data_IF_180932474513
#
_entry.id   IF_180932474513
#
_cell.length_a   1.000
_cell.length_b   1.000
_cell.length_c   1.000
_cell.angle_alpha   90.00
_cell.angle_beta   90.00
_cell.angle_gamma   90.00
#
_symmetry.space_group_name_H-M   'P 1'
#
loop_
_entity.id
_entity.type
_entity.pdbx_description
1 polymer ?
#
# COMPACT_ATOMS: atom_id res chain seq x y z
N UNK A 1 -37.34 -41.39 -14.53
CA UNK A 1 -37.33 -40.75 -13.57
C UNK A 1 -35.83 -40.17 -13.33
N UNK A 2 -35.44 -39.84 -14.27
CA UNK A 2 -34.03 -39.05 -13.97
C UNK A 2 -34.42 -37.48 -14.03
N UNK A 3 -35.07 -36.57 -14.61
CA UNK A 3 -35.71 -35.13 -14.04
C UNK A 3 -35.77 -34.98 -12.63
N UNK A 4 -35.78 -35.36 -12.08
CA UNK A 4 -36.31 -35.02 -10.83
C UNK A 4 -35.35 -34.90 -9.45
N UNK A 5 -34.62 -35.97 -10.23
CA UNK A 5 -33.22 -36.27 -9.43
C UNK A 5 -32.29 -34.76 -9.68
N UNK A 6 -32.12 -34.27 -11.11
CA UNK A 6 -31.11 -33.54 -10.97
C UNK A 6 -31.72 -31.60 -10.53
N UNK A 7 -32.84 -31.73 -10.54
CA UNK A 7 -33.30 -30.66 -10.11
C UNK A 7 -33.40 -30.63 -8.58
N UNK A 8 -33.40 -32.07 -8.08
CA UNK A 8 -33.31 -31.92 -6.28
C UNK A 8 -32.20 -31.38 -5.81
N UNK A 9 -30.96 -32.25 -6.83
CA UNK A 9 -29.28 -31.63 -6.70
C UNK A 9 -29.12 -30.48 -6.59
N UNK A 10 -29.65 -29.39 -7.63
CA UNK A 10 -29.10 -28.26 -7.72
C UNK A 10 -29.42 -27.64 -6.44
N UNK A 11 -30.62 -28.05 -6.25
CA UNK A 11 -31.58 -27.05 -4.99
C UNK A 11 -30.45 -27.31 -3.44
N UNK A 12 -29.97 -28.09 -3.57
CA UNK A 12 -29.29 -28.77 -2.25
C UNK A 12 -28.25 -28.38 -2.53
N UNK A 13 -27.35 -28.38 -4.17
CA UNK A 13 -26.43 -27.56 -4.11
C UNK A 13 -25.97 -25.71 -3.54
N UNK A 14 -26.94 -25.15 -4.30
CA UNK A 14 -27.61 -24.20 -3.79
C UNK A 14 -27.78 -23.70 -2.36
N UNK A 15 -28.34 -24.92 -1.39
CA UNK A 15 -28.61 -24.23 -0.03
C UNK A 15 -27.33 -24.76 0.53
N UNK A 16 -26.25 -25.55 0.06
CA UNK A 16 -24.63 -25.69 0.81
C UNK A 16 -23.87 -24.43 0.88
N UNK A 17 -24.51 -23.99 -0.44
CA UNK A 17 -23.56 -22.58 -1.29
C UNK A 17 -23.63 -21.43 -0.19
N UNK A 18 -25.11 -21.44 -0.35
CA UNK A 18 -25.93 -20.40 0.88
C UNK A 18 -25.71 -20.16 2.59
N UNK A 19 -25.54 -21.65 2.72
CA UNK A 19 -25.05 -22.00 4.32
C UNK A 19 -23.65 -21.67 4.39
N UNK A 20 -22.47 -21.71 3.49
CA UNK A 20 -21.65 -21.45 3.69
C UNK A 20 -21.32 -19.99 3.84
N UNK A 21 -22.00 -19.36 2.92
CA UNK A 21 -21.33 -17.68 2.57
C UNK A 21 -22.12 -16.87 3.65
N UNK A 22 -23.05 -17.41 4.37
CA UNK A 22 -23.36 -17.29 5.79
C UNK A 22 -23.02 -17.56 7.09
N UNK A 23 -22.46 -18.35 7.03
CA UNK A 23 -21.13 -19.01 7.81
C UNK A 23 -19.87 -17.71 7.80
N UNK A 24 -19.71 -18.06 6.69
CA UNK A 24 -18.35 -16.95 6.58
C UNK A 24 -18.69 -15.84 6.62
N UNK A 25 -19.63 -15.05 6.52
CA UNK A 25 -19.95 -13.80 6.56
C UNK A 25 -20.21 -13.60 8.13
N UNK A 26 -21.04 -14.38 8.98
CA UNK A 26 -21.02 -14.87 10.02
C UNK A 26 -19.78 -14.79 11.07
N UNK A 27 -18.70 -15.68 10.39
CA UNK A 27 -17.36 -15.50 11.23
C UNK A 27 -16.25 -14.32 11.45
N UNK A 28 -16.86 -14.00 9.92
CA UNK A 28 -15.78 -12.66 9.84
C UNK A 28 -16.43 -11.68 10.47
N UNK A 29 -18.31 -10.89 10.36
CA UNK A 29 -18.74 -10.00 10.72
C UNK A 29 -18.51 -9.92 12.64
N UNK A 30 -18.92 -11.18 12.77
CA UNK A 30 -19.37 -11.37 14.42
C UNK A 30 -18.26 -12.12 14.81
N UNK A 31 -17.23 -12.99 14.88
CA UNK A 31 -15.38 -13.34 15.41
C UNK A 31 -14.87 -12.15 14.89
N UNK A 32 -15.24 -11.58 14.08
CA UNK A 32 -13.40 -10.70 13.75
C UNK A 32 -14.09 -9.25 13.87
N UNK A 33 -14.79 -8.81 14.18
CA UNK A 33 -14.97 -7.36 14.77
C UNK A 33 -15.50 -7.35 16.24
N UNK A 34 -16.48 -8.57 16.72
CA UNK A 34 -17.04 -8.71 18.14
C UNK A 34 -15.95 -9.39 18.87
N UNK A 35 -15.57 -10.47 18.90
CA UNK A 35 -14.59 -10.82 19.82
C UNK A 35 -13.14 -10.51 19.36
N UNK A 36 -12.69 -9.97 18.51
CA UNK A 36 -11.19 -9.85 17.95
C UNK A 36 -11.35 -8.25 17.69
N UNK A 37 -11.54 -7.52 18.73
CA UNK A 37 -11.42 -6.05 18.17
C UNK A 37 -9.89 -5.79 17.80
N UNK A 38 -9.37 -5.50 16.33
CA UNK A 38 -8.39 -4.86 16.09
C UNK A 38 -7.85 -3.38 16.47
N UNK A 39 -7.17 -3.75 17.80
CA UNK A 39 -6.84 -2.23 18.14
C UNK A 39 -5.62 -1.60 17.33
N UNK A 40 -6.10 -0.38 16.24
CA UNK A 40 -4.63 0.37 15.28
C UNK A 40 -4.04 0.92 16.51
N UNK A 41 -3.32 0.77 17.32
CA UNK A 41 -1.99 1.45 18.27
C UNK A 41 -1.18 2.22 17.38
N UNK A 42 -1.21 2.76 16.48
CA UNK A 42 -0.77 4.14 15.14
C UNK A 42 -1.00 4.53 14.77
N UNK A 43 -2.03 5.04 15.37
CA UNK A 43 -2.53 6.45 15.02
C UNK A 43 -1.52 7.65 15.71
N UNK A 44 -0.64 7.80 16.79
CA UNK A 44 0.00 8.74 17.16
C UNK A 44 2.04 8.45 16.77
N UNK A 45 2.03 8.23 16.09
CA UNK A 45 3.72 8.18 15.55
C UNK A 45 4.46 8.90 16.24
N UNK A 46 4.81 9.16 17.37
CA UNK A 46 5.47 9.82 18.44
C UNK A 46 6.70 10.38 17.74
N UNK A 47 7.88 11.11 18.04
CA UNK A 47 8.79 11.75 17.96
C UNK A 47 9.92 10.19 18.50
N UNK A 48 9.54 9.56 20.06
CA UNK A 48 10.05 8.65 19.96
C UNK A 48 9.83 7.37 19.37
N UNK A 49 8.93 6.95 18.77
CA UNK A 49 8.78 5.99 17.89
C UNK A 49 9.63 6.05 16.20
N UNK A 50 10.47 7.06 16.30
CA UNK A 50 11.42 7.21 15.35
C UNK A 50 12.19 6.12 15.52
N UNK A 51 13.11 5.62 14.07
CA UNK A 51 14.25 4.75 14.36
C UNK A 51 15.66 5.52 14.72
N UNK A 52 16.49 4.94 15.12
CA UNK A 52 17.71 5.17 15.92
C UNK A 52 18.41 6.51 14.94
N UNK A 53 18.49 6.20 13.40
CA UNK A 53 19.03 7.51 12.40
C UNK A 53 18.13 8.68 12.64
N UNK A 54 16.45 8.75 12.66
CA UNK A 54 15.48 9.25 12.84
C UNK A 54 15.85 10.31 13.78
N UNK A 55 15.82 9.85 15.10
CA UNK A 55 16.43 10.27 16.50
C UNK A 55 16.94 11.20 16.46
N UNK A 56 18.13 10.57 16.01
CA UNK A 56 19.91 11.48 15.94
C UNK A 56 19.57 12.60 15.60
N UNK A 57 18.94 12.65 14.12
CA UNK A 57 18.26 13.41 13.14
C UNK A 57 17.94 14.59 13.59
N UNK A 58 16.40 14.54 14.52
CA UNK A 58 15.81 15.00 15.31
C UNK A 58 16.68 15.74 16.64
N UNK A 59 17.81 15.34 17.36
CA UNK A 59 18.41 15.99 17.96
C UNK A 59 19.50 16.94 17.93
N UNK A 60 19.99 16.58 16.53
CA UNK A 60 20.69 17.40 15.82
C UNK A 60 19.68 19.06 15.21
N UNK A 61 18.85 18.58 14.78
CA UNK A 61 17.93 19.84 14.67
C UNK A 61 17.39 20.46 15.58
N UNK A 62 17.07 19.87 16.79
CA UNK A 62 16.35 20.58 17.87
C UNK A 62 17.76 21.77 18.49
N UNK A 63 19.12 20.99 18.43
CA UNK A 63 20.71 21.87 18.75
C UNK A 63 20.66 22.43 17.94
N UNK A 64 20.90 22.53 16.33
CA UNK A 64 20.40 24.02 15.61
C UNK A 64 19.45 25.00 16.12
N UNK A 65 18.24 24.81 16.21
CA UNK A 65 16.31 25.35 17.04
C UNK A 65 17.31 26.16 17.91
N UNK A 66 17.76 25.28 18.70
CA UNK A 66 18.60 25.69 20.42
C UNK A 66 19.33 26.80 19.84
N UNK A 67 20.56 26.80 19.03
CA UNK A 67 21.69 27.71 18.61
C UNK A 67 20.77 28.94 17.93
N UNK A 68 19.89 28.96 17.25
CA UNK A 68 19.68 30.08 16.72
C UNK A 68 18.50 30.94 17.62
N UNK A 69 17.44 30.06 18.45
CA UNK A 69 16.80 31.03 19.37
C UNK A 69 17.00 31.08 20.63
N UNK A 70 17.91 30.24 21.33
CA UNK A 70 18.67 30.56 22.57
C UNK A 70 17.15 29.89 23.87
N UNK A 71 16.54 29.45 23.37
CA UNK A 71 14.72 29.16 23.85
C UNK A 71 15.43 27.55 24.45
N UNK A 72 15.83 28.00 25.73
CA UNK A 72 15.99 26.28 26.25
C UNK A 72 14.77 25.79 26.74
N UNK A 73 13.28 26.66 27.51
CA UNK A 73 12.16 25.72 27.53
C UNK A 73 11.57 24.53 26.24
N UNK A 74 11.67 25.35 24.79
CA UNK A 74 11.39 25.15 23.70
C UNK A 74 12.22 23.56 23.50
N UNK A 75 13.43 23.94 23.41
CA UNK A 75 14.47 22.63 23.90
C UNK A 75 14.23 21.54 24.77
N UNK A 76 13.97 22.02 25.70
CA UNK A 76 13.45 20.57 27.00
C UNK A 76 12.09 20.13 26.40
N UNK A 77 11.10 20.80 25.48
CA UNK A 77 9.98 20.32 25.41
C UNK A 77 10.54 19.30 24.14
N UNK A 78 11.06 19.94 22.74
CA UNK A 78 11.82 18.78 22.08
C UNK A 78 12.36 17.51 22.52
N UNK A 79 13.18 17.98 23.14
CA UNK A 79 13.91 16.71 23.84
C UNK A 79 13.07 16.05 24.62
N UNK A 80 12.13 16.61 25.62
CA UNK A 80 11.03 15.71 26.17
C UNK A 80 10.48 14.80 25.49
N UNK A 81 10.17 15.29 24.08
CA UNK A 81 8.57 14.30 23.05
C UNK A 81 9.93 13.41 22.25
N UNK A 82 11.00 13.16 22.86
CA UNK A 82 11.87 11.81 22.36
C UNK A 82 12.10 10.97 23.76
N UNK A 83 11.42 11.58 24.67
CA UNK A 83 11.78 10.69 26.13
C UNK A 83 10.22 9.75 26.23
N UNK A 84 9.59 9.71 25.41
CA UNK A 84 8.54 8.84 24.95
C UNK A 84 9.40 7.12 24.52
N UNK A 85 8.37 6.42 25.16
CA UNK A 85 8.70 4.93 24.44
C UNK A 85 10.44 4.41 25.48
N UNK A 86 10.70 4.75 26.07
CA UNK A 86 11.61 4.06 27.24
C UNK A 86 13.29 3.97 27.42
N UNK A 87 13.39 5.60 26.93
CA UNK A 87 14.66 6.21 26.82
C UNK A 87 14.37 6.86 28.31
N UNK A 88 15.71 7.02 28.69
CA UNK A 88 15.79 7.94 30.03
C UNK A 88 16.41 9.33 29.98
N UNK A 89 15.79 10.25 30.02
CA UNK A 89 16.88 11.65 29.85
C UNK A 89 17.95 11.77 29.72
N UNK A 90 18.92 10.71 30.84
CA UNK A 90 20.36 10.59 30.69
C UNK A 90 20.31 9.50 29.59
N UNK A 91 20.13 9.00 29.01
CA UNK A 91 20.31 8.30 27.95
C UNK A 91 20.17 9.19 26.15
N UNK A 92 19.32 10.27 26.36
CA UNK A 92 19.30 11.24 25.42
C UNK A 92 21.06 12.30 25.53
N UNK A 93 21.10 12.49 26.36
CA UNK A 93 22.26 13.49 27.38
C UNK A 93 23.14 12.77 26.58
N UNK A 94 23.64 11.64 27.14
CA UNK A 94 24.81 10.63 26.65
C UNK A 94 24.59 10.49 24.79
N UNK A 95 23.82 10.33 24.41
CA UNK A 95 23.26 10.82 23.04
C UNK A 95 24.01 11.74 22.45
N UNK A 96 23.74 12.99 22.41
CA UNK A 96 24.19 14.31 22.32
C UNK A 96 25.52 14.19 22.76
N UNK A 97 26.38 14.02 23.99
CA UNK A 97 27.61 13.65 24.00
C UNK A 97 28.18 13.11 22.86
N UNK A 98 27.44 11.70 22.72
CA UNK A 98 28.45 10.99 21.72
C UNK A 98 28.54 11.96 20.00
N UNK A 99 26.91 12.50 19.71
CA UNK A 99 27.16 12.72 18.90
C UNK A 99 28.12 13.94 18.33
N UNK A 100 28.31 14.70 19.83
CA UNK A 100 29.30 15.84 20.01
C UNK A 100 30.66 15.64 19.82
N UNK A 101 31.07 14.39 20.26
CA UNK A 101 32.65 13.31 20.18
C UNK A 101 32.58 13.20 18.25
N UNK A 102 31.45 12.65 18.06
CA UNK A 102 31.62 12.16 16.81
C UNK A 102 32.04 13.22 15.51
N UNK A 103 31.40 14.71 15.99
CA UNK A 103 31.32 16.08 15.10
C UNK A 103 33.01 16.71 15.50
N UNK A 104 33.08 16.14 17.02
CA UNK A 104 34.47 16.81 17.03
C UNK A 104 35.61 15.82 16.23
N UNK A 105 35.48 15.06 16.25
CA UNK A 105 36.45 13.87 15.60
C UNK A 105 36.07 14.09 14.18
N UNK A 106 35.27 14.57 13.28
CA UNK A 106 35.16 14.71 11.43
C UNK A 106 35.53 16.46 11.68
N UNK A 107 36.08 16.93 12.93
CA UNK A 107 36.43 18.63 12.57
C UNK A 107 35.30 19.64 12.42
N UNK A 108 34.03 19.25 12.84
CA UNK A 108 33.17 20.15 12.95
C UNK A 108 33.06 20.55 14.55
N UNK A 109 33.75 21.36 14.56
CA UNK A 109 33.89 21.87 16.24
C UNK A 109 32.66 22.89 15.98
N UNK A 110 31.91 23.50 15.54
CA UNK A 110 30.84 24.48 15.78
C UNK A 110 29.58 23.68 16.06
N UNK A 111 29.28 22.53 15.07
CA UNK A 111 28.35 21.57 15.10
C UNK A 111 28.59 20.73 16.78
N UNK A 112 29.54 20.21 17.07
CA UNK A 112 29.64 19.93 18.32
C UNK A 112 29.29 20.95 19.37
N UNK A 113 29.74 21.97 19.65
CA UNK A 113 29.45 23.12 20.19
C UNK A 113 27.75 22.82 20.75
N UNK A 114 27.03 23.02 19.58
CA UNK A 114 26.02 23.15 19.52
C UNK A 114 25.19 22.34 20.20
N UNK A 115 25.07 20.92 19.98
CA UNK A 115 24.70 19.94 20.38
C UNK A 115 25.57 19.47 22.12
N UNK A 116 26.45 20.34 22.50
CA UNK A 116 26.73 20.28 23.62
C UNK A 116 26.26 21.53 24.56
N UNK A 117 25.81 22.79 24.14
CA UNK A 117 24.79 23.85 24.17
C UNK A 117 23.68 23.27 24.61
N UNK A 118 22.51 22.64 23.47
CA UNK A 118 21.93 21.84 23.79
C UNK A 118 21.89 20.64 24.93
N UNK A 119 22.48 19.97 24.98
CA UNK A 119 22.59 19.04 26.57
C UNK A 119 22.98 19.24 27.73
N UNK A 120 23.52 20.86 27.81
CA UNK A 120 23.64 21.69 29.14
C UNK A 120 22.15 22.33 29.43
N UNK A 121 21.32 22.61 28.47
CA UNK A 121 20.18 23.26 28.24
C UNK A 121 18.97 22.43 29.23
N UNK A 122 18.98 21.27 28.67
CA UNK A 122 18.43 20.39 28.46
C UNK A 122 18.28 19.51 29.97
N UNK A 123 19.47 19.84 30.65
CA UNK A 123 20.21 19.28 32.20
C UNK A 123 19.54 20.31 33.20
N UNK A 124 19.08 21.49 33.02
CA UNK A 124 17.78 22.30 33.66
C UNK A 124 19.20 23.65 34.38
N UNK A 125 20.31 24.10 33.91
CA UNK A 125 20.83 25.47 34.09
C UNK A 125 20.33 26.24 33.25
N UNK A 126 19.86 27.57 33.85
CA UNK A 126 19.59 28.24 33.01
C UNK A 126 19.75 29.72 33.80
N UNK A 127 20.84 30.59 32.66
CA UNK A 127 20.63 31.65 32.32
C UNK A 127 19.52 32.50 31.82
N UNK A 128 18.92 33.20 33.32
CA UNK A 128 18.19 33.55 32.65
C UNK A 128 18.52 35.00 31.77
N UNK A 129 17.52 35.22 30.77
CA UNK A 129 17.70 36.30 30.20
C UNK A 129 16.12 36.76 29.30
N UNK A 130 15.66 37.71 29.49
CA UNK A 130 14.10 38.55 29.77
C UNK A 130 13.61 38.10 28.46
N UNK A 131 12.74 38.27 27.86
CA UNK A 131 11.54 38.06 26.98
C UNK A 131 11.13 39.28 26.12
N UNK A 132 11.29 39.42 24.96
CA UNK A 132 11.06 40.44 24.23
C UNK A 132 9.57 39.91 23.95
N UNK A 133 8.44 41.12 23.77
CA UNK A 133 6.91 40.65 24.03
C UNK A 133 6.74 41.19 22.65
N UNK A 134 5.74 39.99 21.46
CA UNK A 134 5.28 40.18 19.77
C UNK A 134 4.61 38.57 19.95
N UNK A 135 3.29 38.75 20.29
CA UNK A 135 1.81 38.38 19.49
C UNK A 135 1.43 37.17 19.87
N UNK A 136 0.25 37.17 21.28
CA UNK A 136 -0.94 36.86 20.93
C UNK A 136 -1.81 36.37 19.93
N UNK A 137 -2.34 35.34 19.72
CA UNK A 137 -3.24 34.44 21.25
C UNK A 137 -3.16 32.90 20.60
N UNK A 138 -3.45 32.18 22.12
CA UNK A 138 -3.88 30.62 22.10
C UNK A 138 -5.40 30.60 21.38
N UNK A 139 -5.53 29.61 20.81
CA UNK A 139 -6.80 29.36 20.09
C UNK A 139 -7.11 28.20 20.54
N UNK A 140 -8.07 27.93 21.82
CA UNK A 140 -8.98 26.98 21.70
C UNK A 140 -8.91 25.58 21.71
N UNK A 141 -8.75 24.92 23.29
CA UNK A 141 -9.18 23.47 23.61
C UNK A 141 -10.66 23.46 22.81
N UNK A 142 -10.53 22.65 22.03
CA UNK A 142 -12.17 22.15 21.91
C UNK A 142 -12.06 20.61 23.13
N UNK A 143 -12.69 20.68 23.99
CA UNK A 143 -13.22 19.54 24.49
C UNK A 143 -13.93 18.42 23.46
N UNK A 144 -13.49 17.17 23.65
CA UNK A 144 -13.59 16.11 22.76
C UNK A 144 -14.97 15.80 23.52
N UNK A 145 -16.46 15.78 23.34
CA UNK A 145 -17.47 15.53 23.75
C UNK A 145 -17.26 13.81 23.42
N UNK A 146 -17.04 12.92 24.26
CA UNK A 146 -17.15 11.50 23.85
C UNK A 146 -18.97 11.19 23.65
N UNK A 147 -19.17 11.22 22.24
CA UNK A 147 -20.29 9.98 21.99
C UNK A 147 -20.31 8.55 22.26
N UNK A 148 -21.45 8.16 23.38
CA UNK A 148 -21.00 6.82 23.48
C UNK A 148 -21.58 5.80 22.16
N UNK A 149 -20.12 5.25 22.29
CA UNK A 149 -20.48 3.58 21.00
C UNK A 149 -21.06 2.49 21.93
N UNK A 150 -21.95 3.09 22.75
CA UNK A 150 -22.63 1.53 23.80
C UNK A 150 -24.00 1.77 22.47
N UNK A 151 -24.71 2.26 21.99
CA UNK A 151 -26.49 2.67 22.06
C UNK A 151 -26.19 2.30 20.57
N UNK A 152 -25.15 1.93 19.42
CA UNK A 152 -24.90 1.58 17.99
C UNK A 152 -24.63 -0.22 18.31
N UNK A 153 -24.28 -0.62 19.45
CA UNK A 153 -23.77 -1.71 19.71
C UNK A 153 -25.07 -2.61 20.09
N UNK A 154 -25.97 -1.95 20.63
CA UNK A 154 -27.53 -2.41 21.45
C UNK A 154 -28.24 -2.95 19.97
N UNK A 155 -28.63 -1.40 19.18
CA UNK A 155 -28.93 -1.56 17.73
C UNK A 155 -28.86 -2.69 17.04
N UNK A 156 -27.82 -2.85 16.70
CA UNK A 156 -27.05 -3.89 15.84
C UNK A 156 -27.19 -5.47 16.66
N UNK A 157 -27.48 -5.77 17.58
CA UNK A 157 -27.66 -6.68 18.46
C UNK A 157 -28.92 -7.02 18.21
N UNK A 158 -30.10 -6.42 18.16
CA UNK A 158 -31.32 -6.45 18.32
C UNK A 158 -31.99 -6.42 16.43
N UNK A 159 -30.99 -5.97 15.38
CA UNK A 159 -31.57 -6.32 14.47
C UNK A 159 -31.35 -8.06 13.61
N UNK A 160 -29.54 -8.32 14.49
CA UNK A 160 -29.00 -9.39 14.36
C UNK A 160 -30.44 -11.00 14.78
N UNK A 161 -30.85 -10.65 15.82
CA UNK A 161 -31.78 -11.69 16.38
C UNK A 161 -32.63 -11.48 15.34
N UNK A 162 -33.44 -10.27 15.23
CA UNK A 162 -34.70 -9.99 14.20
C UNK A 162 -34.51 -11.11 12.70
N UNK A 163 -33.05 -10.64 12.28
CA UNK A 163 -32.40 -11.47 11.22
C UNK A 163 -32.43 -12.88 11.65
N UNK A 164 -32.30 -13.92 12.47
CA UNK A 164 -31.72 -15.44 12.66
C UNK A 164 -33.59 -15.73 13.23
N UNK A 165 -34.60 -14.68 13.67
CA UNK A 165 -35.96 -15.22 13.90
C UNK A 165 -36.37 -15.56 12.52
N UNK A 166 -36.23 -14.46 11.75
CA UNK A 166 -36.98 -14.55 10.27
C UNK A 166 -36.49 -15.87 9.52
N UNK A 167 -35.23 -16.10 9.87
CA UNK A 167 -34.37 -17.24 9.42
C UNK A 167 -34.64 -18.57 9.93
N UNK A 168 -34.88 -18.92 11.11
CA UNK A 168 -35.69 -19.84 11.65
C UNK A 168 -37.26 -19.94 11.65
N UNK A 169 -38.15 -19.33 11.27
CA UNK A 169 -39.57 -19.52 10.82
C UNK A 169 -39.28 -19.86 8.75
N UNK A 170 -38.81 -18.98 8.25
CA UNK A 170 -39.05 -19.53 7.22
C UNK A 170 -38.33 -21.01 6.77
N UNK A 171 -37.51 -21.15 7.86
CA UNK A 171 -37.23 -23.01 7.65
C UNK A 171 -38.04 -23.82 8.12
N UNK A 172 -38.92 -23.28 9.63
CA UNK A 172 -40.25 -24.14 9.52
C UNK A 172 -41.07 -24.07 8.71
N UNK A 173 -41.51 -23.72 7.87
CA UNK A 173 -42.39 -22.90 7.29
C UNK A 173 -41.88 -24.02 5.97
N UNK A 174 -40.52 -23.95 5.58
CA UNK A 174 -40.10 -24.67 4.31
C UNK A 174 -40.76 -26.40 5.13
N UNK A 175 -40.08 -26.97 6.08
CA UNK A 175 -39.77 -28.04 6.80
C UNK A 175 -42.00 -28.92 6.68
N UNK A 176 -42.54 -27.87 7.21
CA UNK A 176 -44.38 -27.92 7.27
C UNK A 176 -44.57 -28.15 5.76
N UNK A 177 -44.20 -27.38 5.16
CA UNK A 177 -44.49 -27.63 3.08
C UNK A 177 -44.17 -29.14 2.75
N UNK A 178 -42.88 -29.53 3.12
CA UNK A 178 -42.56 -31.14 2.76
C UNK A 178 -43.36 -31.98 3.39
N UNK A 179 -44.31 -31.79 4.78
CA UNK A 179 -44.69 -33.24 5.00
C UNK A 179 -46.43 -32.65 4.51
N UNK A 180 -46.97 -31.61 4.54
CA UNK A 180 -47.98 -31.47 3.49
C UNK A 180 -48.40 -32.43 2.02
N UNK A 181 -47.12 -32.75 1.98
CA UNK A 181 -47.18 -33.89 0.15
C UNK A 181 -46.88 -34.86 -0.10
N UNK A 182 -47.03 -35.50 1.58
CA UNK A 182 -46.63 -36.99 1.24
C UNK A 182 -47.77 -37.53 1.84
N UNK A 183 -48.90 -37.54 1.34
CA UNK A 183 -50.36 -38.79 1.72
C UNK A 183 -50.83 -39.30 1.01
N UNK A 184 -50.79 -39.98 0.02
CA UNK A 184 -51.78 -41.08 -0.95
C UNK A 184 -50.86 -42.24 -1.46
N UNK A 185 -51.33 -43.43 -1.34
CA UNK A 185 -51.06 -44.63 -2.45
C UNK A 185 -49.76 -45.21 -2.45
N UNK A 186 -49.34 -46.66 -1.66
CA UNK A 186 -49.40 -48.11 -2.40
C UNK A 186 -50.02 -48.54 -3.71
N UNK A 187 -49.25 -49.26 -4.25
CA UNK A 187 -49.74 -50.62 -4.85
C UNK A 187 -48.74 -50.73 -6.24
N UNK A 188 -47.83 -52.45 -5.97
CA UNK A 188 -47.64 -53.32 -6.70
C UNK A 188 -45.86 -52.51 -7.79
N UNK A 189 -45.14 -53.59 -8.12
CA UNK A 189 -45.49 -55.38 -7.99
C UNK A 189 -44.06 -55.92 -8.00
N UNK A 190 -43.67 -57.15 -7.79
CA UNK A 190 -42.66 -57.69 -7.47
C UNK A 190 -41.96 -58.40 -9.15
N UNK A 191 -40.91 -58.65 -9.52
CA UNK A 191 -40.45 -60.09 -9.29
C UNK A 191 -38.97 -59.98 -10.27
N UNK A 192 -38.33 -60.91 -9.58
CA UNK A 192 -37.14 -62.58 -10.32
C UNK A 192 -35.48 -61.27 -10.70
N UNK A 193 -34.62 -61.53 -9.68
CA UNK A 193 -33.42 -62.20 -9.65
C UNK A 193 -32.70 -62.99 -11.45
N UNK A 194 -32.00 -62.86 -11.13
CA UNK A 194 -30.49 -63.57 -11.27
C UNK A 194 -29.44 -63.71 -11.70
N UNK A 195 -28.64 -63.99 -10.95
CA UNK A 195 -26.75 -64.78 -11.81
C UNK A 195 -25.99 -63.88 -13.07
N UNK A 196 -24.87 -63.48 -11.92
CA UNK A 196 -23.24 -63.59 -11.65
C UNK A 196 -22.26 -64.20 -13.18
N UNK A 197 -20.95 -63.83 -12.91
CA UNK A 197 -20.16 -63.36 -11.89
C UNK A 197 -19.05 -62.98 -12.26
N UNK A 198 -18.16 -62.52 -11.19
CA UNK A 198 -16.70 -62.38 -11.10
C UNK A 198 -15.54 -61.30 -12.11
N UNK A 199 -15.12 -60.58 -11.05
CA UNK A 199 -13.67 -60.42 -11.04
C UNK A 199 -13.29 -59.14 -10.42
N UNK A 200 -13.02 -58.28 -9.31
CA UNK A 200 -11.49 -58.03 -9.12
C UNK A 200 -10.83 -58.38 -9.24
N UNK A 201 -9.67 -57.66 -8.94
CA UNK A 201 -8.47 -56.98 -8.17
C UNK A 201 -8.25 -55.50 -8.36
N UNK A 202 -8.28 -54.16 -7.57
CA UNK A 202 -6.95 -53.02 -8.03
C UNK A 202 -6.13 -53.74 -7.09
N UNK A 203 -4.90 -53.06 -7.18
CA UNK A 203 -4.40 -52.30 -6.49
C UNK A 203 -3.57 -50.65 -6.47
N UNK A 204 -3.82 -50.06 -6.06
CA UNK A 204 -2.72 -48.84 -5.45
C UNK A 204 -2.21 -48.01 -6.30
N UNK A 205 -1.74 -46.68 -6.31
CA UNK A 205 -1.69 -45.92 -4.92
C UNK A 205 -1.06 -44.60 -5.32
N UNK A 206 -1.02 -43.40 -4.39
CA UNK A 206 -0.46 -42.20 -4.34
C UNK A 206 -0.59 -40.82 -5.26
N UNK A 207 -1.57 -40.01 -4.25
CA UNK A 207 -1.40 -38.68 -4.24
C UNK A 207 0.21 -38.44 -3.57
N UNK A 208 0.47 -37.00 -3.44
CA UNK A 208 0.34 -35.96 -4.11
C UNK A 208 1.95 -35.35 -3.92
N UNK A 209 2.04 -33.91 -4.50
CA UNK A 209 1.32 -32.88 -3.08
C UNK A 209 1.59 -31.72 -3.80
N UNK A 210 0.97 -30.63 -2.42
CA UNK A 210 0.68 -29.21 -2.76
C UNK A 210 1.65 -27.90 -3.72
N UNK A 211 1.49 -26.98 -3.54
CA UNK A 211 1.84 -25.41 -2.96
C UNK A 211 0.80 -24.20 -3.37
N UNK A 212 0.66 -23.75 -2.89
CA UNK A 212 0.58 -22.15 -2.97
C UNK A 212 -0.02 -21.19 -3.77
N UNK A 213 -0.73 -20.28 -3.07
CA UNK A 213 -1.22 -19.51 -4.32
C UNK A 213 -1.32 -18.09 -3.17
N UNK A 214 -0.61 -17.02 -3.77
CA UNK A 214 -0.67 -15.33 -2.57
C UNK A 214 -1.83 -14.68 -3.09
N UNK A 215 -2.55 -14.80 -2.55
CA UNK A 215 -2.82 -13.08 -1.52
C UNK A 215 -2.91 -11.84 -2.70
N UNK A 216 -4.53 -11.33 -2.89
CA UNK A 216 -4.72 -10.00 -3.57
C UNK A 216 -4.93 -9.01 -2.64
N UNK A 217 -4.79 -7.86 -2.29
CA UNK A 217 -5.53 -6.69 -1.28
C UNK A 217 -6.77 -5.95 -2.07
N UNK A 218 -6.94 -5.59 -1.09
CA UNK A 218 -8.65 -4.89 -1.24
C UNK A 218 -8.32 -3.69 -0.93
N UNK A 219 -9.40 -2.81 -2.03
CA UNK A 219 -9.17 -1.22 -2.37
C UNK A 219 -9.33 -0.31 -0.67
N UNK A 220 -9.02 0.91 -0.75
CA UNK A 220 -8.70 2.09 -0.12
C UNK A 220 -9.50 3.03 0.78
N UNK A 221 -9.77 3.51 1.86
CA UNK A 221 -10.84 4.83 1.79
C UNK A 221 -9.43 5.84 1.86
N UNK A 222 -10.25 6.97 1.61
CA UNK A 222 -9.57 8.65 1.83
C UNK A 222 -9.15 9.44 0.15
N UNK A 223 -10.36 10.19 0.16
CA UNK A 223 -10.01 11.29 -0.96
C UNK A 223 -8.57 12.25 -0.48
N UNK A 224 -7.55 12.65 -1.34
CA UNK A 224 -7.14 13.69 -1.46
C UNK A 224 -7.75 14.60 -2.49
N UNK A 225 -7.33 16.00 -2.18
CA UNK A 225 -7.51 17.15 -2.99
C UNK A 225 -8.03 16.77 -4.72
N UNK A 226 -9.34 17.50 -4.77
CA UNK A 226 -10.29 17.63 -6.59
C UNK A 226 -9.09 18.86 -7.01
N UNK A 227 -8.09 18.28 -7.80
CA UNK A 227 -7.25 18.84 -8.65
C UNK A 227 -8.75 19.13 -9.89
N UNK A 228 -9.24 20.28 -10.95
CA UNK A 228 -10.39 20.07 -11.77
C UNK A 228 -10.12 18.87 -12.46
N UNK A 229 -11.18 18.43 -12.72
CA UNK A 229 -11.49 17.45 -13.69
C UNK A 229 -11.35 18.10 -14.85
N UNK A 230 -10.37 18.00 -15.71
CA UNK A 230 -10.10 18.62 -17.43
C UNK A 230 -10.12 17.30 -18.43
N UNK A 231 -11.21 16.95 -18.76
CA UNK A 231 -11.27 15.78 -19.89
C UNK A 231 -10.08 15.14 -20.45
N UNK A 232 -11.19 13.73 -19.99
CA UNK A 232 -10.54 12.68 -21.54
C UNK A 232 -9.19 12.47 -22.34
N UNK A 233 -8.63 11.11 -22.06
CA UNK A 233 -7.19 10.87 -22.68
C UNK A 233 -6.25 11.75 -22.98
N UNK A 234 -5.91 12.59 -22.54
CA UNK A 234 -4.95 13.42 -22.74
C UNK A 234 -3.63 13.29 -22.56
N UNK A 235 -2.40 13.78 -23.33
CA UNK A 235 -1.23 13.42 -23.06
C UNK A 235 -0.45 13.71 -21.27
N UNK A 236 -0.18 12.49 -20.98
CA UNK A 236 0.48 13.00 -19.98
C UNK A 236 1.70 12.82 -19.70
N UNK A 237 2.61 14.24 -18.89
CA UNK A 237 4.37 14.50 -18.93
C UNK A 237 4.79 14.03 -17.65
N UNK A 238 4.84 13.32 -17.75
CA UNK A 238 5.85 13.25 -16.65
C UNK A 238 7.62 13.55 -16.22
N UNK A 239 7.72 14.39 -15.14
CA UNK A 239 9.54 14.90 -15.48
C UNK A 239 10.26 14.95 -14.27
N UNK A 240 11.21 14.15 -14.22
CA UNK A 240 12.14 13.65 -13.10
C UNK A 240 13.12 14.95 -13.08
N UNK A 241 13.45 15.31 -12.06
CA UNK A 241 14.52 16.22 -12.10
C UNK A 241 15.77 15.93 -11.08
N UNK A 242 16.73 16.04 -11.00
CA UNK A 242 17.99 15.47 -9.92
C UNK A 242 17.87 16.53 -8.65
N UNK A 243 17.65 15.10 -7.51
CA UNK A 243 17.39 15.38 -6.15
C UNK A 243 16.34 15.48 -5.37
N UNK A 244 15.02 15.08 -7.01
CA UNK A 244 13.99 14.27 -6.30
C UNK A 244 14.33 13.26 -5.50
N UNK A 245 14.10 12.62 -4.50
CA UNK A 245 14.18 10.91 -4.02
C UNK A 245 13.69 10.00 -3.72
N UNK A 246 12.17 10.38 -4.02
CA UNK A 246 10.67 9.36 -4.13
C UNK A 246 10.74 9.65 -5.17
N UNK A 247 11.06 10.34 -6.71
CA UNK A 247 10.16 9.96 -7.30
C UNK A 247 9.33 8.81 -8.32
N UNK A 248 8.01 9.11 -8.05
CA UNK A 248 7.36 8.37 -8.85
C UNK A 248 5.96 8.78 -9.01
N UNK A 249 5.78 9.56 -10.54
CA UNK A 249 4.24 9.74 -10.99
C UNK A 249 3.99 9.21 -11.78
N UNK A 250 2.17 8.93 -11.17
CA UNK A 250 1.16 8.43 -11.50
C UNK A 250 0.38 9.03 -12.21
N UNK A 251 -0.81 8.77 -12.90
CA UNK A 251 -1.59 8.98 -13.87
C UNK A 251 -3.21 8.40 -13.67
N UNK A 252 -4.00 8.02 -13.51
CA UNK A 252 -5.16 7.57 -13.69
C UNK A 252 -5.55 7.73 -15.44
N UNK A 253 -6.10 6.48 -15.68
CA UNK A 253 -6.72 6.28 -17.02
C UNK A 253 -7.54 6.45 -16.95
N UNK A 254 -8.88 7.26 -17.58
CA UNK A 254 -10.23 7.52 -17.18
C UNK A 254 -10.45 7.38 -19.47
N UNK A 255 -11.88 7.05 -19.37
CA UNK A 255 -12.66 7.19 -20.57
C UNK A 255 -13.32 8.08 -20.78
N UNK A 256 -13.70 8.72 -21.73
CA UNK A 256 -14.37 9.97 -21.66
C UNK A 256 -15.48 9.74 -21.04
N UNK A 257 -15.74 9.04 -20.73
CA UNK A 257 -17.41 8.52 -19.64
C UNK A 257 -16.92 8.78 -18.16
N UNK A 258 -15.79 9.59 -17.87
CA UNK A 258 -15.30 9.21 -16.73
C UNK A 258 -15.24 7.42 -16.00
N UNK A 259 -14.91 6.44 -16.67
CA UNK A 259 -14.57 4.83 -15.99
C UNK A 259 -13.37 4.99 -16.32
N UNK A 260 -12.79 4.70 -14.96
CA UNK A 260 -11.80 4.06 -14.71
C UNK A 260 -10.90 3.15 -15.82
N UNK A 261 -10.13 3.48 -16.75
CA UNK A 261 -9.62 1.76 -17.34
C UNK A 261 -8.14 1.73 -17.03
N UNK A 262 -7.64 2.14 -16.73
CA UNK A 262 -5.94 1.85 -16.13
C UNK A 262 -5.63 2.86 -15.11
N UNK A 263 -4.09 2.78 -15.59
CA UNK A 263 -2.96 3.67 -14.49
C UNK A 263 -1.62 3.59 -15.43
N UNK A 264 -1.19 4.36 -15.58
CA UNK A 264 0.34 4.54 -15.81
C UNK A 264 1.36 5.63 -15.27
N UNK A 265 2.37 5.46 -15.43
CA UNK A 265 3.29 6.09 -14.74
C UNK A 265 5.28 6.12 -15.12
N UNK A 266 5.57 6.87 -14.62
CA UNK A 266 6.94 7.17 -14.95
C UNK A 266 7.99 6.75 -13.12
N UNK A 267 8.47 6.04 -12.68
CA UNK A 267 9.62 6.00 -11.85
C UNK A 267 10.67 5.78 -11.75
N UNK A 268 11.37 5.61 -10.87
CA UNK A 268 12.83 5.39 -10.41
C UNK A 268 13.02 3.48 -10.88
N UNK A 269 13.99 3.09 -11.85
CA UNK A 269 14.23 1.77 -11.88
C UNK A 269 15.76 1.34 -11.49
N UNK A 270 16.48 2.40 -10.90
CA UNK A 270 18.17 2.03 -10.83
C UNK A 270 18.15 3.41 -10.78
N UNK A 271 19.94 3.22 -9.56
CA UNK A 271 20.25 4.77 -9.45
C UNK A 271 21.68 3.88 -9.78
N UNK A 272 22.70 4.64 -9.59
CA UNK A 272 24.12 5.05 -10.30
C UNK A 272 24.90 5.81 -9.28
N UNK A 273 26.33 5.22 -8.78
CA UNK A 273 26.86 5.98 -7.08
C UNK A 273 26.58 6.15 -6.21
N UNK A 274 27.43 6.45 -5.73
CA UNK A 274 27.45 6.76 -4.09
C UNK A 274 26.92 8.08 -3.74
N UNK A 275 26.64 8.34 -2.39
CA UNK A 275 26.16 9.73 -2.23
C UNK A 275 24.31 9.55 -1.61
N UNK A 276 24.36 11.48 -1.30
CA UNK A 276 22.99 11.34 -0.78
C UNK A 276 22.26 11.53 -1.62
N UNK A 277 22.55 11.97 -3.23
CA UNK A 277 21.93 12.57 -4.13
C UNK A 277 21.76 11.20 -4.87
N UNK A 278 20.63 10.67 -5.20
CA UNK A 278 20.13 9.90 -6.36
C UNK A 278 20.00 10.15 -7.28
N UNK A 279 21.38 9.66 -8.27
CA UNK A 279 21.03 9.49 -9.36
C UNK A 279 21.20 8.58 -10.48
N UNK A 280 19.56 8.67 -10.93
CA UNK A 280 18.86 7.66 -11.58
C UNK A 280 19.25 7.13 -13.10
N UNK A 281 19.71 6.17 -12.95
CA UNK A 281 20.28 5.60 -14.61
C UNK A 281 19.60 4.67 -15.42
N UNK A 282 18.13 4.34 -14.33
CA UNK A 282 17.39 3.79 -15.75
C UNK A 282 15.68 4.32 -14.99
N UNK A 283 14.65 4.70 -15.52
CA UNK A 283 13.11 4.78 -15.55
C UNK A 283 12.66 3.88 -16.12
N UNK A 284 11.71 3.41 -15.24
CA UNK A 284 10.79 2.48 -15.56
C UNK A 284 9.19 3.11 -15.72
N UNK A 285 8.56 2.72 -16.93
CA UNK A 285 7.75 3.25 -17.55
C UNK A 285 6.36 1.94 -17.76
N UNK A 286 5.11 1.74 -16.65
CA UNK A 286 4.30 0.87 -16.29
C UNK A 286 2.54 1.56 -17.00
N UNK A 287 2.31 0.66 -17.18
CA UNK A 287 0.67 0.31 -17.97
C UNK A 287 0.06 -0.21 -16.63
N UNK A 288 -0.41 0.07 -15.61
CA UNK A 288 -1.58 -1.17 -15.64
C UNK A 288 -2.91 -1.10 -16.07
N UNK A 289 -3.26 -2.13 -16.31
CA UNK A 289 -4.64 -2.21 -16.79
C UNK A 289 -5.83 -3.39 -16.25
N UNK A 290 -6.70 -2.19 -16.24
CA UNK A 290 -8.01 -2.72 -15.24
C UNK A 290 -8.88 -3.66 -16.06
N UNK A 291 -8.97 -4.26 -16.71
CA UNK A 291 -9.53 -5.51 -17.55
C UNK A 291 -8.68 -6.64 -17.38
N UNK A 292 -7.37 -6.55 -17.16
CA UNK A 292 -6.51 -7.57 -17.17
C UNK A 292 -5.52 -7.84 -15.92
N UNK A 293 -5.97 -7.06 -14.96
CA UNK A 293 -5.07 -6.77 -13.61
C UNK A 293 -3.54 -7.07 -13.70
N UNK A 294 -3.15 -6.61 -14.47
CA UNK A 294 -1.32 -6.88 -14.65
C UNK A 294 -0.54 -5.91 -15.25
N UNK A 295 0.09 -5.25 -14.68
CA UNK A 295 1.08 -4.11 -14.74
C UNK A 295 2.02 -4.89 -15.97
N UNK A 296 2.13 -4.07 -17.10
CA UNK A 296 3.40 -4.22 -17.97
C UNK A 296 4.55 -2.71 -17.83
N UNK A 297 5.61 -3.48 -17.37
CA UNK A 297 6.50 -2.17 -17.73
C UNK A 297 7.87 -2.44 -18.98
N UNK A 298 8.19 -0.99 -19.15
CA UNK A 298 9.00 -0.90 -20.22
C UNK A 298 9.97 0.43 -19.29
N UNK A 299 12.03 -0.39 -19.44
CA UNK A 299 12.66 0.39 -18.99
C UNK A 299 13.19 1.30 -20.13
N UNK A 300 13.49 2.47 -19.65
CA UNK A 300 14.38 3.56 -20.10
C UNK A 300 15.54 3.80 -19.97
N UNK A 301 16.77 3.58 -20.16
CA UNK A 301 18.11 2.96 -19.81
C UNK A 301 18.72 4.26 -19.94
N UNK A 302 19.86 4.78 -19.32
CA UNK A 302 20.89 5.65 -20.17
C UNK A 302 21.48 4.94 -20.94
N UNK A 303 22.91 5.46 -21.54
CA UNK A 303 23.51 4.88 -22.63
C UNK A 303 24.47 3.81 -22.09
N UNK A 304 24.61 4.31 -20.69
CA UNK A 304 26.10 3.28 -19.64
C UNK A 304 25.43 2.52 -19.69
N UNK A 305 23.88 2.21 -18.72
CA UNK A 305 23.16 1.30 -18.60
C UNK A 305 23.11 0.22 -19.06
N UNK A 306 22.53 1.03 -20.69
CA UNK A 306 22.15 0.22 -22.00
C UNK A 306 24.22 -0.87 -22.82
N UNK A 307 24.17 -0.09 -22.31
CA UNK A 307 25.92 -0.95 -22.94
C UNK A 307 26.44 -1.82 -21.89
N UNK A 308 26.51 -1.58 -20.04
CA UNK A 308 26.76 -2.18 -19.07
C UNK A 308 26.16 -3.97 -18.83
N UNK A 309 26.74 -5.07 -19.15
CA UNK A 309 25.78 -6.20 -18.97
C UNK A 309 25.25 -6.67 -17.41
N UNK A 310 25.97 -6.04 -16.68
CA UNK A 310 25.67 -6.21 -15.02
C UNK A 310 24.25 -5.63 -15.07
N UNK A 311 24.27 -4.43 -15.20
CA UNK A 311 22.59 -3.40 -15.42
C UNK A 311 22.03 -4.17 -16.08
N UNK A 312 22.17 -4.21 -17.17
CA UNK A 312 21.36 -4.53 -18.66
C UNK A 312 20.38 -6.03 -17.51
N UNK A 313 21.19 -6.85 -17.04
CA UNK A 313 21.02 -8.09 -16.64
C UNK A 313 19.94 -8.00 -15.17
N UNK A 314 20.17 -7.00 -14.62
CA UNK A 314 19.60 -6.22 -13.37
C UNK A 314 18.38 -6.03 -13.87
N UNK A 315 18.21 -5.13 -14.87
CA UNK A 315 17.05 -4.13 -15.46
C UNK A 315 16.28 -4.97 -16.04
N UNK A 316 16.62 -6.11 -16.77
CA UNK A 316 15.63 -7.36 -17.22
C UNK A 316 14.90 -7.63 -16.57
N UNK A 317 14.56 -7.74 -15.17
CA UNK A 317 13.65 -8.43 -14.33
C UNK A 317 12.63 -7.40 -14.16
N UNK A 318 13.01 -6.07 -14.72
CA UNK A 318 11.81 -5.30 -14.61
C UNK A 318 11.45 -4.93 -16.13
N UNK A 319 11.64 -5.08 -17.07
CA UNK A 319 10.53 -5.16 -18.34
C UNK A 319 11.83 -5.04 -19.51
N UNK A 320 10.93 -4.81 -20.42
CA UNK A 320 11.95 -4.87 -21.83
C UNK A 320 12.63 -3.63 -21.62
N UNK A 321 14.04 -3.36 -22.06
CA UNK A 321 14.90 -2.70 -21.76
C UNK A 321 15.21 -1.84 -23.13
N UNK A 322 14.67 -0.48 -23.08
CA UNK A 322 14.50 0.48 -24.28
C UNK A 322 16.27 1.42 -24.02
N UNK A 323 16.73 1.73 -24.93
CA UNK A 323 18.29 2.91 -24.93
C UNK A 323 17.26 4.37 -24.69
N UNK A 324 17.43 5.29 -23.78
CA UNK A 324 16.88 6.85 -23.81
C UNK A 324 17.38 7.44 -24.90
N UNK A 325 16.65 8.29 -25.84
CA UNK A 325 17.24 9.10 -26.26
C UNK A 325 16.11 10.09 -26.69
N UNK A 326 16.79 11.60 -26.76
CA UNK A 326 15.69 12.71 -27.07
C UNK A 326 14.97 12.29 -28.65
N UNK A 327 13.70 12.32 -28.23
CA UNK A 327 12.27 12.56 -29.42
C UNK A 327 12.24 11.16 -29.66
N UNK A 328 13.14 9.93 -28.95
CA UNK A 328 12.24 8.31 -29.23
C UNK A 328 11.28 8.33 -28.31
N UNK A 329 10.79 6.94 -29.45
CA UNK A 329 9.32 6.61 -28.94
C UNK A 329 9.16 5.51 -28.43
N UNK A 330 8.50 4.86 -27.64
CA UNK A 330 8.49 3.39 -27.53
C UNK A 330 6.72 2.88 -26.87
N UNK A 331 6.16 2.11 -26.76
CA UNK A 331 5.08 1.47 -26.45
C UNK A 331 4.88 0.95 -25.34
N UNK A 332 4.25 0.71 -24.14
CA UNK A 332 4.00 -0.11 -23.40
C UNK A 332 2.32 -1.14 -23.68
N UNK A 333 2.21 -2.33 -23.90
CA UNK A 333 1.66 -2.87 -24.37
C UNK A 333 0.30 -3.43 -23.18
N UNK A 334 -0.90 -4.14 -22.30
CA UNK A 334 -1.65 -4.76 -22.31
C UNK A 334 -2.66 -5.39 -23.30
N UNK A 335 -3.91 -6.34 -22.40
CA UNK A 335 -4.74 -6.77 -23.07
C UNK A 335 -5.43 -5.85 -23.46
N UNK A 336 -5.93 -4.70 -22.93
CA UNK A 336 -6.93 -3.55 -23.70
C UNK A 336 -6.83 -2.07 -23.89
N UNK A 337 -5.28 -1.51 -23.30
CA UNK A 337 -4.62 -0.38 -23.05
C UNK A 337 -3.51 -0.28 -23.80
N UNK A 338 -2.80 0.67 -24.77
CA UNK A 338 -1.71 0.91 -25.29
C UNK A 338 -1.61 2.38 -24.51
N UNK A 339 -0.12 1.87 -24.20
CA UNK A 339 0.91 3.61 -24.12
C UNK A 339 1.27 3.63 -24.64
N UNK A 340 1.54 5.11 -25.31
CA UNK A 340 2.26 5.60 -26.65
C UNK A 340 3.17 6.49 -25.67
N UNK A 341 4.53 6.30 -25.57
CA UNK A 341 5.28 6.96 -24.70
C UNK A 341 6.66 8.05 -25.69
N UNK A 342 6.63 9.35 -25.25
CA UNK A 342 7.59 9.63 -26.31
C UNK A 342 8.74 10.63 -25.66
N UNK A 343 10.14 10.46 -25.67
CA UNK A 343 11.17 11.02 -24.47
C UNK A 343 11.11 12.80 -25.38
N UNK A 344 10.22 13.53 -24.52
CA UNK A 344 10.61 14.99 -24.91
C UNK A 344 11.64 15.95 -24.70
N UNK A 345 12.71 15.12 -23.36
CA UNK A 345 14.11 15.56 -23.00
C UNK A 345 14.47 15.19 -22.03
N UNK A 346 15.84 15.31 -21.88
CA UNK A 346 16.52 14.86 -21.30
C UNK A 346 18.38 15.15 -21.09
N UNK A 347 18.92 15.36 -19.91
CA UNK A 347 20.01 15.66 -19.87
C UNK A 347 20.70 14.45 -19.30
N UNK A 348 22.26 14.45 -19.67
CA UNK A 348 22.67 13.45 -18.63
C UNK A 348 23.89 14.72 -18.00
N UNK A 349 23.78 14.07 -16.35
CA UNK A 349 25.02 14.71 -15.85
C UNK A 349 26.63 14.34 -16.15
N UNK A 350 27.67 14.83 -15.31
CA UNK A 350 28.48 14.63 -15.25
C UNK A 350 29.28 14.92 -13.70
N UNK A 351 30.13 13.63 -13.54
CA UNK A 351 31.05 13.91 -12.88
C UNK A 351 32.16 12.61 -12.40
N UNK A 352 31.82 11.96 -10.85
CA UNK A 352 32.66 10.98 -10.67
C UNK A 352 32.29 9.64 -10.97
N UNK A 353 31.27 9.81 -11.76
CA UNK A 353 30.12 8.40 -12.54
C UNK A 353 31.06 8.13 -13.77
N UNK A 354 30.64 7.45 -14.89
CA UNK A 354 30.85 7.23 -15.82
C UNK A 354 29.99 8.17 -16.62
N UNK A 355 30.45 8.48 -18.00
CA UNK A 355 29.71 9.61 -18.71
C UNK A 355 28.70 9.04 -18.88
N UNK A 356 27.85 9.93 -19.42
CA UNK A 356 26.62 9.28 -19.98
C UNK A 356 25.56 8.20 -18.93
N UNK A 357 25.59 8.22 -17.52
CA UNK A 357 24.93 7.25 -16.76
C UNK A 357 24.23 7.67 -15.96
N UNK A 358 23.63 8.73 -15.63
CA UNK A 358 22.22 9.17 -15.28
C UNK A 358 22.10 10.64 -15.92
N UNK A 359 20.66 10.55 -15.29
CA UNK A 359 20.07 11.66 -16.14
C UNK A 359 19.77 12.88 -14.63
N UNK A 360 20.06 14.49 -15.05
CA UNK A 360 19.40 15.54 -14.11
C UNK A 360 18.37 16.35 -14.29
N UNK A 361 18.03 15.79 -15.95
CA UNK A 361 15.93 16.09 -16.31
C UNK A 361 15.99 14.83 -17.11
N UNK A 362 14.56 14.54 -17.17
CA UNK A 362 14.68 13.47 -17.91
C UNK A 362 12.35 13.39 -18.24
N UNK A 363 11.67 13.80 -19.11
CA UNK A 363 10.80 13.94 -19.43
C UNK A 363 9.91 13.42 -20.94
N UNK A 364 9.45 12.90 -20.06
CA UNK A 364 8.04 11.62 -21.54
C UNK A 364 7.19 12.25 -21.65
N UNK A 365 6.32 12.09 -22.75
CA UNK A 365 5.10 12.22 -23.10
C UNK A 365 4.53 10.93 -22.91
N UNK A 366 3.26 10.94 -22.52
CA UNK A 366 2.55 8.88 -22.07
C UNK A 366 1.68 9.34 -22.78
N UNK A 367 0.71 8.99 -23.61
CA UNK A 367 -0.62 9.03 -24.53
C UNK A 367 -1.15 7.70 -24.02
N UNK A 368 -2.28 7.67 -23.46
CA UNK A 368 -3.26 6.01 -22.84
C UNK A 368 -4.05 6.02 -24.44
N UNK A 369 -4.05 4.78 -24.73
CA UNK A 369 -4.70 4.32 -25.80
C UNK A 369 -5.73 3.01 -25.89
N UNK A 370 -7.27 3.21 -25.43
CA UNK A 370 -7.65 1.96 -25.69
C UNK A 370 -7.69 0.99 -26.50
N UNK A 371 -7.72 -0.13 -26.97
CA UNK A 371 -7.43 -1.38 -27.66
C UNK A 371 -8.94 -1.89 -27.63
N UNK A 372 -9.39 -1.71 -29.37
CA UNK A 372 -10.27 -2.37 -29.39
C UNK A 372 -10.45 -3.80 -29.37
N UNK A 373 -11.58 -4.65 -29.45
CA UNK A 373 -11.06 -6.28 -29.26
C UNK A 373 -10.54 -6.77 -30.86
N UNK A 374 -9.71 -7.33 -30.72
CA UNK A 374 -8.50 -7.82 -32.23
C UNK A 374 -7.43 -6.78 -32.75
N UNK A 375 -7.21 -5.70 -31.86
CA UNK A 375 -6.00 -5.23 -32.10
C UNK A 375 -4.64 -6.07 -31.24
N UNK A 376 -3.97 -7.00 -32.43
CA UNK A 376 -3.34 -7.91 -31.63
C UNK A 376 -1.87 -7.38 -32.07
#
# INVERSE_FOLDING_TARGET
MTRISDLAQRYVLGVLVAAFLVGAVFGLVVLGWNVWPVQYTGGNATLADLDAAGQRTCLAMAAEAYAATGDAAAARERVGALVGAGRSQAQVIAELQKMANERTSAGDTQGAQRLQALATAVTGQVPSAVPTPGTVPATGQRESAGFPASLFRACGMIILVLVLLAGVLLLIYFLQSRTSAGGAEEAADKDHEEEGPVLAPAPATVSPPSVSQPVAPRAPAAAPAAVPAEAALGPFVATYNLGDIDFDMSFGIESAAGDFLGECGLGMAETIGGGDVQRVTAFEVWLFDKTDIRTVSVVLSSAHAHADAALRTKLASRGEIVLAQPGASFVVKTSSLKLEGKILDMAYGSGDVPAQSYFTTFSVELVPVPLLPGQK
#
